data_IF_563980707750
#
_entry.id   IF_563980707750
#
_cell.length_a   1.000
_cell.length_b   1.000
_cell.length_c   1.000
_cell.angle_alpha   90.00
_cell.angle_beta   90.00
_cell.angle_gamma   90.00
#
_symmetry.space_group_name_H-M   'P 1'
#
loop_
_entity.id
_entity.type
_entity.pdbx_description
1 polymer ?
#
# COMPACT_ATOMS: atom_id res chain seq x y z
N UNK A 1 11.16 -14.53 -1.95
CA UNK A 1 9.90 -15.36 -2.34
C UNK A 1 9.50 -16.61 -1.01
N UNK A 2 10.34 -16.20 0.07
CA UNK A 2 9.86 -17.02 1.43
C UNK A 2 8.87 -16.62 1.89
N UNK A 3 8.98 -14.80 2.19
CA UNK A 3 7.58 -14.63 2.86
C UNK A 3 6.30 -15.14 1.74
N UNK A 4 6.32 -15.15 0.65
CA UNK A 4 5.21 -15.15 -0.73
C UNK A 4 4.44 -16.66 -0.31
N UNK A 5 5.50 -17.61 0.21
CA UNK A 5 5.19 -19.09 -0.10
C UNK A 5 4.56 -19.27 1.45
N UNK A 6 5.13 -19.12 2.77
CA UNK A 6 5.55 -19.54 4.00
C UNK A 6 5.37 -18.37 4.59
N UNK A 7 4.70 -17.24 4.35
CA UNK A 7 4.53 -16.05 5.61
C UNK A 7 3.27 -16.45 5.61
N UNK A 8 3.10 -16.39 7.44
CA UNK A 8 2.09 -16.36 7.69
C UNK A 8 1.99 -14.74 8.77
N UNK A 9 1.47 -14.28 9.79
CA UNK A 9 1.47 -13.10 10.35
C UNK A 9 0.78 -13.46 11.41
N UNK A 10 0.56 -15.04 11.61
CA UNK A 10 -0.21 -15.00 13.02
C UNK A 10 1.10 -16.63 13.04
N UNK A 11 1.14 -16.95 14.16
CA UNK A 11 2.25 -17.73 14.38
C UNK A 11 1.49 -19.19 15.09
N UNK A 12 0.41 -18.97 15.59
CA UNK A 12 -0.82 -19.92 16.02
C UNK A 12 -1.52 -20.59 14.70
N UNK A 13 -1.21 -19.86 13.79
CA UNK A 13 -2.22 -20.61 12.28
C UNK A 13 -0.65 -21.53 11.89
N UNK A 14 0.62 -21.82 11.85
CA UNK A 14 1.66 -22.43 11.26
C UNK A 14 1.55 -23.85 12.42
N UNK A 15 1.91 -25.02 11.53
CA UNK A 15 1.71 -25.77 12.45
C UNK A 15 3.54 -26.15 12.67
N UNK A 16 3.36 -26.63 13.68
CA UNK A 16 4.60 -26.74 14.07
C UNK A 16 5.94 -27.76 13.51
N UNK A 17 4.85 -28.91 13.26
CA UNK A 17 6.07 -29.73 12.05
C UNK A 17 6.15 -29.24 11.05
N UNK A 18 5.34 -28.35 10.06
CA UNK A 18 6.16 -27.87 8.90
C UNK A 18 7.65 -27.06 8.84
N UNK A 19 7.85 -27.80 7.93
CA UNK A 19 9.83 -27.40 7.53
C UNK A 19 9.52 -26.45 6.06
N UNK A 20 10.33 -25.93 5.99
CA UNK A 20 10.76 -25.10 4.46
C UNK A 20 11.94 -24.79 4.29
N UNK A 21 12.46 -25.59 2.80
CA UNK A 21 13.36 -25.32 2.50
C UNK A 21 14.19 -23.61 1.91
N UNK A 22 15.47 -23.81 2.67
CA UNK A 22 15.46 -22.42 2.95
C UNK A 22 17.61 -22.29 2.34
N UNK A 23 17.29 -21.65 0.34
CA UNK A 23 18.92 -21.45 0.21
C UNK A 23 19.64 -20.73 1.23
N UNK A 24 20.54 -20.66 1.48
CA UNK A 24 21.77 -20.23 1.60
C UNK A 24 22.39 -19.31 1.07
N UNK A 25 23.15 -17.96 1.54
CA UNK A 25 24.53 -17.52 0.52
C UNK A 25 25.23 -18.55 -0.07
N UNK A 26 25.57 -19.48 0.53
CA UNK A 26 26.58 -20.73 0.20
C UNK A 26 25.77 -21.75 -0.62
N UNK A 27 24.49 -21.06 -1.23
CA UNK A 27 23.60 -22.52 -2.44
C UNK A 27 23.05 -23.40 -2.00
N UNK A 28 23.90 -24.12 -0.44
CA UNK A 28 23.24 -25.00 0.44
C UNK A 28 21.30 -24.98 0.70
N UNK A 29 20.95 -25.57 0.49
CA UNK A 29 19.24 -25.50 1.04
C UNK A 29 19.29 -26.37 2.49
N UNK A 30 19.10 -25.59 3.41
CA UNK A 30 18.49 -26.25 4.68
C UNK A 30 17.28 -25.96 5.17
N UNK A 31 17.14 -26.94 5.69
CA UNK A 31 15.45 -27.60 6.11
C UNK A 31 15.75 -26.41 7.75
N UNK A 32 14.79 -25.73 7.74
CA UNK A 32 14.02 -24.74 8.69
C UNK A 32 12.66 -24.92 8.88
N UNK A 33 12.31 -24.95 10.48
CA UNK A 33 10.64 -24.64 10.47
C UNK A 33 10.20 -23.53 9.97
N UNK A 34 9.17 -23.96 9.56
CA UNK A 34 7.92 -22.61 8.86
C UNK A 34 7.63 -21.44 10.01
N UNK A 35 7.77 -22.03 11.26
CA UNK A 35 7.13 -21.27 12.38
C UNK A 35 8.28 -20.31 12.53
N UNK A 36 9.26 -20.55 12.39
CA UNK A 36 10.96 -19.10 12.69
C UNK A 36 10.39 -18.10 11.35
N UNK A 37 9.93 -18.08 10.62
CA UNK A 37 9.51 -16.89 9.95
C UNK A 37 8.29 -16.25 10.24
N UNK A 38 7.39 -17.17 10.97
CA UNK A 38 6.43 -16.75 11.81
C UNK A 38 6.48 -15.80 12.90
N UNK A 39 7.20 -16.24 13.35
CA UNK A 39 7.94 -15.34 14.57
C UNK A 39 8.63 -14.03 14.08
N UNK A 40 9.46 -13.49 13.11
CA UNK A 40 9.97 -12.33 12.60
C UNK A 40 8.55 -11.82 12.00
N UNK A 41 7.83 -12.28 11.34
CA UNK A 41 6.65 -11.64 10.88
C UNK A 41 5.42 -11.21 11.46
N UNK A 42 4.87 -11.53 12.17
CA UNK A 42 4.17 -11.50 13.23
C UNK A 42 4.31 -9.96 14.22
N UNK A 43 5.55 -10.05 15.16
CA UNK A 43 5.87 -8.72 15.58
C UNK A 43 6.13 -7.37 14.56
N UNK A 44 6.69 -7.93 13.48
CA UNK A 44 6.25 -6.41 12.56
C UNK A 44 5.28 -6.26 12.17
N UNK A 45 4.35 -6.98 11.75
CA UNK A 45 2.75 -6.62 11.61
C UNK A 45 2.02 -6.06 12.55
N UNK A 46 2.56 -6.70 13.70
CA UNK A 46 1.48 -6.13 14.97
C UNK A 46 2.36 -3.97 15.49
N UNK A 47 3.99 -4.41 15.30
CA UNK A 47 4.34 -2.75 15.15
C UNK A 47 3.96 -2.20 13.81
N UNK A 48 3.89 -2.65 12.49
CA UNK A 48 2.30 -1.53 11.51
C UNK A 48 0.86 -1.49 11.85
N UNK A 49 0.30 -2.47 12.65
CA UNK A 49 -0.63 -1.89 12.81
C UNK A 49 -0.93 -0.83 14.24
N UNK A 50 0.35 -1.13 14.81
CA UNK A 50 0.12 -0.18 15.88
C UNK A 50 0.26 1.31 15.65
N UNK A 51 1.35 0.83 14.49
CA UNK A 51 1.33 3.02 13.51
C UNK A 51 -0.13 3.22 12.79
N UNK A 52 -0.24 1.87 12.38
CA UNK A 52 -1.77 2.37 11.47
C UNK A 52 -2.84 2.90 12.64
N UNK A 53 -3.07 2.13 14.10
CA UNK A 53 -3.84 2.78 14.77
C UNK A 53 -3.64 4.11 15.15
N UNK A 54 -2.37 4.37 15.58
CA UNK A 54 -1.88 6.12 15.94
C UNK A 54 -2.35 6.79 15.34
N UNK A 55 -2.24 6.78 14.02
CA UNK A 55 -2.29 7.59 13.12
C UNK A 55 -3.93 7.82 12.83
N UNK A 56 -4.53 6.59 12.46
CA UNK A 56 -5.92 6.80 13.07
C UNK A 56 -6.70 7.53 13.73
N UNK A 57 -5.98 7.04 15.09
CA UNK A 57 -6.12 7.70 16.59
C UNK A 57 -6.36 9.51 16.47
N UNK A 58 -5.21 9.69 15.14
CA UNK A 58 -4.65 11.20 15.72
C UNK A 58 -5.27 11.50 14.71
N UNK A 59 -5.61 11.48 13.58
CA UNK A 59 -6.47 11.80 12.62
C UNK A 59 -7.72 12.23 12.79
N UNK A 60 -7.95 13.67 12.96
CA UNK A 60 -9.24 14.18 13.78
C UNK A 60 -10.70 14.03 12.49
N UNK A 61 -10.59 13.42 11.80
CA UNK A 61 -11.37 13.28 10.38
C UNK A 61 -12.33 11.67 10.73
N UNK A 62 -11.82 10.74 11.77
CA UNK A 62 -12.59 9.83 11.79
C UNK A 62 -14.11 10.45 12.38
N UNK A 63 -15.11 10.06 11.60
CA UNK A 63 -16.70 10.19 11.77
C UNK A 63 -16.52 9.54 12.42
N UNK A 64 -17.81 9.79 13.66
CA UNK A 64 -17.92 8.94 14.52
C UNK A 64 -19.01 7.88 13.49
N UNK A 65 -18.92 6.54 13.32
CA UNK A 65 -19.48 5.78 12.13
C UNK A 65 -18.72 4.51 11.35
N UNK A 66 -17.05 4.83 11.72
CA UNK A 66 -16.45 4.20 10.91
C UNK A 66 -16.89 2.39 10.53
N UNK A 67 -17.24 2.12 9.60
CA UNK A 67 -17.67 0.82 8.86
C UNK A 67 -16.45 -0.14 8.61
N UNK A 68 -15.50 -0.07 9.21
CA UNK A 68 -14.03 -0.97 9.29
C UNK A 68 -13.07 -0.28 8.33
N UNK A 69 -12.35 -1.25 8.22
CA UNK A 69 -10.56 -1.01 7.73
C UNK A 69 -10.88 -1.75 6.41
N UNK A 70 -10.12 -1.50 5.38
CA UNK A 70 -10.13 -2.06 3.96
C UNK A 70 -8.54 -2.55 3.97
N UNK A 71 -8.40 -3.68 3.61
CA UNK A 71 -6.88 -3.56 3.56
C UNK A 71 -6.78 -3.84 1.84
N UNK A 72 -5.52 -3.00 1.08
CA UNK A 72 -5.19 -3.21 -0.15
C UNK A 72 -3.83 -3.54 -0.43
N UNK A 73 -3.18 -3.88 -1.61
CA UNK A 73 -1.92 -4.18 -1.61
C UNK A 73 -1.88 -5.30 -2.04
N UNK A 74 -0.22 -5.85 -2.61
CA UNK A 74 0.06 -6.97 -2.02
C UNK A 74 0.65 -8.06 -0.53
N UNK A 75 0.72 -6.79 0.00
CA UNK A 75 1.00 -7.09 1.82
C UNK A 75 -0.66 -7.03 2.27
N UNK A 76 -1.44 -7.08 1.54
CA UNK A 76 -3.13 -7.86 2.66
C UNK A 76 -3.34 -9.30 2.17
N UNK A 77 -2.15 -9.78 1.38
CA UNK A 77 -2.26 -11.16 0.65
C UNK A 77 -1.04 -11.99 1.85
N UNK A 78 -1.43 -11.66 3.16
CA UNK A 78 -0.43 -12.33 3.81
C UNK A 78 -1.47 -13.16 4.84
N UNK A 79 -1.16 -14.40 5.20
CA UNK A 79 -1.98 -15.43 5.86
C UNK A 79 -2.15 -14.33 7.23
N UNK A 80 -3.32 -14.00 7.62
CA UNK A 80 -4.02 -13.89 8.91
C UNK A 80 -4.01 -12.43 9.06
N UNK A 81 -2.98 -11.65 8.49
CA UNK A 81 -2.95 -9.84 8.65
C UNK A 81 -3.95 -9.54 9.06
N UNK A 82 -5.33 -10.29 8.14
CA UNK A 82 -7.04 -9.25 8.69
C UNK A 82 -7.13 -9.78 10.10
N UNK A 83 -6.98 -10.74 10.52
CA UNK A 83 -7.63 -11.11 12.23
C UNK A 83 -6.60 -10.50 12.76
N UNK A 84 -5.28 -10.30 12.35
CA UNK A 84 -3.99 -9.42 13.53
C UNK A 84 -4.58 -8.37 13.40
N UNK A 85 -4.93 -7.64 12.70
CA UNK A 85 -5.33 -6.15 12.30
C UNK A 85 -7.05 -6.15 12.81
N UNK A 86 -7.71 -7.10 12.71
CA UNK A 86 -8.98 -6.86 13.62
C UNK A 86 -8.69 -6.82 15.08
N UNK A 87 -7.66 -8.07 15.43
CA UNK A 87 -7.64 -7.86 16.95
C UNK A 87 -6.97 -6.71 17.07
N UNK A 88 -6.07 -6.13 16.88
CA UNK A 88 -5.26 -4.95 17.32
C UNK A 88 -6.09 -3.61 17.04
N UNK A 89 -6.82 -3.52 16.43
CA UNK A 89 -7.87 -1.88 15.91
C UNK A 89 -8.88 -2.39 16.46
N UNK A 90 -9.26 -3.71 16.73
CA UNK A 90 -10.62 -3.77 17.11
C UNK A 90 -11.75 -3.24 16.63
N UNK A 91 -11.52 -3.04 15.04
CA UNK A 91 -12.80 -2.57 14.07
C UNK A 91 -12.65 -3.93 12.64
N UNK A 92 -13.76 -3.84 12.26
CA UNK A 92 -13.88 -5.00 11.01
C UNK A 92 -12.58 -4.90 10.48
N UNK A 93 -12.22 -5.88 9.83
CA UNK A 93 -11.03 -5.95 8.91
C UNK A 93 -11.60 -6.85 7.28
N UNK A 94 -11.57 -5.81 6.24
CA UNK A 94 -11.52 -7.17 5.08
C UNK A 94 -10.41 -6.82 3.89
N UNK A 95 -10.10 -7.58 2.95
CA UNK A 95 -9.51 -7.75 1.53
C UNK A 95 -10.40 -6.83 1.06
N UNK A 96 -9.80 -5.65 0.31
CA UNK A 96 -10.51 -4.76 -1.14
C UNK A 96 -9.73 -5.51 -2.25
N UNK A 97 -10.70 -6.29 -2.75
CA UNK A 97 -10.58 -6.39 -4.52
C UNK A 97 -10.68 -5.47 -5.39
N UNK A 98 -9.66 -4.52 -6.43
CA UNK A 98 -9.89 -4.25 -7.33
C UNK A 98 -11.34 -4.13 -8.35
N UNK A 99 -12.65 -3.90 -8.20
CA UNK A 99 -13.98 -3.73 -8.94
C UNK A 99 -13.99 -2.66 -9.77
N UNK A 100 -14.60 -2.85 -11.06
CA UNK A 100 -14.72 -1.98 -11.98
C UNK A 100 -13.80 -2.02 -13.28
N UNK A 101 -13.45 -2.74 -13.70
CA UNK A 101 -13.44 -3.04 -15.07
C UNK A 101 -14.10 -3.46 -15.93
N UNK A 102 -14.97 -4.13 -15.73
CA UNK A 102 -16.06 -4.51 -16.32
C UNK A 102 -16.86 -3.87 -17.58
N UNK A 103 -16.87 -2.31 -16.31
CA UNK A 103 -17.62 -1.36 -17.40
C UNK A 103 -17.03 -0.39 -18.42
N UNK A 104 -15.67 -0.37 -17.57
CA UNK A 104 -14.62 0.84 -18.74
C UNK A 104 -14.06 0.28 -20.05
N UNK A 105 -13.47 -1.27 -20.15
CA UNK A 105 -13.10 -2.17 -20.71
C UNK A 105 -14.08 -2.95 -21.88
N UNK A 106 -14.03 -2.65 -23.34
CA UNK A 106 -14.68 -3.22 -24.38
C UNK A 106 -14.34 -4.58 -24.55
N UNK A 107 -13.10 -4.85 -24.02
CA UNK A 107 -12.95 -6.04 -24.22
C UNK A 107 -13.44 -7.01 -22.80
N UNK A 108 -14.58 -7.55 -22.77
CA UNK A 108 -14.98 -8.66 -21.93
C UNK A 108 -14.40 -9.99 -21.86
N UNK A 109 -13.12 -9.85 -21.73
CA UNK A 109 -11.98 -11.28 -21.95
C UNK A 109 -12.21 -11.61 -20.39
N UNK A 110 -12.47 -12.77 -20.55
CA UNK A 110 -12.32 -13.52 -18.93
C UNK A 110 -11.47 -13.89 -18.64
N UNK A 111 -10.14 -13.69 -19.05
CA UNK A 111 -8.47 -14.18 -18.62
C UNK A 111 -8.24 -12.92 -17.97
N UNK A 112 -8.47 -11.53 -18.80
CA UNK A 112 -8.10 -10.23 -18.22
C UNK A 112 -8.84 -10.49 -16.62
N UNK A 113 -10.08 -10.12 -16.71
CA UNK A 113 -10.73 -10.16 -15.43
C UNK A 113 -10.24 -11.65 -13.81
N UNK A 114 -10.03 -12.47 -14.96
CA UNK A 114 -9.34 -13.32 -13.61
C UNK A 114 -8.07 -13.24 -12.96
N UNK A 115 -7.07 -12.06 -13.55
CA UNK A 115 -5.65 -11.91 -13.40
C UNK A 115 -5.83 -10.54 -12.13
N UNK A 116 -6.82 -9.92 -13.12
CA UNK A 116 -6.86 -8.11 -12.11
C UNK A 116 -7.42 -8.00 -10.82
N UNK A 117 -8.16 -9.50 -10.76
CA UNK A 117 -9.09 -9.22 -9.24
C UNK A 117 -7.83 -10.19 -7.91
N UNK A 118 -6.83 -9.31 -8.11
CA UNK A 118 -6.05 -8.98 -7.03
C UNK A 118 -5.53 -8.27 -6.42
N UNK A 119 -5.60 -8.16 -5.02
CA UNK A 119 -5.44 -6.06 -4.21
C UNK A 119 -3.87 -5.83 -4.71
N UNK A 120 -2.88 -6.89 -4.99
CA UNK A 120 -1.90 -6.01 -5.68
C UNK A 120 -2.07 -5.18 -6.85
N UNK A 121 -3.03 -5.20 -7.73
CA UNK A 121 -3.20 -4.23 -8.43
C UNK A 121 -4.37 -3.22 -8.30
N UNK A 122 -5.12 -2.71 -7.27
CA UNK A 122 -5.86 -2.21 -6.70
C UNK A 122 -5.19 -0.35 -6.90
N UNK A 123 -4.15 -0.25 -6.54
CA UNK A 123 -3.55 0.89 -6.87
C UNK A 123 -3.13 1.92 -8.56
N UNK A 124 -2.92 0.32 -9.07
CA UNK A 124 -3.27 0.47 -10.46
C UNK A 124 -4.34 0.65 -11.40
N UNK A 125 -5.08 -0.17 -10.67
CA UNK A 125 -6.56 0.36 -11.39
C UNK A 125 -7.80 1.40 -10.81
N UNK A 126 -7.31 2.09 -9.59
CA UNK A 126 -7.69 3.28 -9.47
C UNK A 126 -7.15 4.13 -9.96
N UNK A 127 -5.96 4.40 -10.55
CA UNK A 127 -5.36 5.19 -11.13
C UNK A 127 -6.03 5.20 -12.77
N UNK A 128 -6.22 4.10 -13.17
CA UNK A 128 -6.93 4.25 -14.59
C UNK A 128 -7.98 4.68 -14.41
N UNK A 129 -8.99 4.10 -13.52
CA UNK A 129 -10.01 4.62 -13.12
C UNK A 129 -10.83 6.04 -12.81
N UNK A 130 -9.86 6.29 -12.34
CA UNK A 130 -9.69 7.74 -11.93
C UNK A 130 -8.97 8.94 -13.38
N UNK A 131 -7.94 8.38 -13.73
CA UNK A 131 -7.80 9.11 -14.93
C UNK A 131 -9.45 9.24 -16.44
N UNK A 132 -9.96 7.89 -16.51
CA UNK A 132 -11.36 8.00 -16.99
C UNK A 132 -12.52 9.01 -16.44
N UNK A 133 -13.03 8.81 -14.99
CA UNK A 133 -13.75 9.60 -14.84
C UNK A 133 -13.84 10.68 -14.96
N UNK A 134 -12.42 11.25 -14.96
CA UNK A 134 -12.28 13.14 -15.46
C UNK A 134 -12.88 13.66 -17.25
N UNK A 135 -12.55 12.62 -18.54
CA UNK A 135 -12.56 13.32 -19.52
C UNK A 135 -13.78 12.21 -20.40
N UNK A 136 -14.42 12.65 -21.16
CA UNK A 136 -15.27 12.23 -22.07
C UNK A 136 -14.54 11.01 -23.51
N UNK A 137 -14.45 9.73 -23.05
CA UNK A 137 -14.26 8.90 -23.98
C UNK A 137 -12.93 9.82 -25.25
N UNK A 138 -11.27 9.81 -24.79
CA UNK A 138 -10.67 10.63 -25.83
C UNK A 138 -11.17 9.50 -27.05
N UNK A 139 -11.34 10.38 -28.47
CA UNK A 139 -11.25 9.96 -29.67
C UNK A 139 -10.30 8.47 -29.90
N UNK A 140 -10.25 7.80 -30.50
CA UNK A 140 -9.33 6.10 -30.59
C UNK A 140 -8.27 6.64 -31.48
N UNK A 141 -8.18 7.78 -31.91
CA UNK A 141 -6.78 8.38 -32.61
C UNK A 141 -5.77 8.70 -31.26
N UNK A 142 -6.13 9.03 -30.04
CA UNK A 142 -5.02 9.32 -28.91
C UNK A 142 -4.19 8.47 -28.36
N UNK A 143 -4.52 7.04 -28.86
CA UNK A 143 -3.84 6.00 -28.36
C UNK A 143 -2.19 5.58 -28.80
N UNK A 144 -2.18 6.56 -30.10
CA UNK A 144 -0.86 6.56 -30.19
C UNK A 144 -0.40 7.42 -30.53
N UNK A 145 -0.47 8.01 -29.40
CA UNK A 145 0.75 9.11 -28.75
C UNK A 145 1.00 9.00 -27.35
N UNK A 146 1.47 7.97 -27.39
CA UNK A 146 2.39 7.81 -25.85
C UNK A 146 3.57 8.33 -25.79
N UNK A 147 3.58 9.78 -26.11
CA UNK A 147 4.66 10.18 -25.81
C UNK A 147 5.38 10.36 -24.28
N UNK A 148 6.72 10.35 -23.84
CA UNK A 148 7.47 10.04 -22.52
C UNK A 148 7.78 11.06 -21.95
N UNK A 149 6.87 12.71 -22.52
CA UNK A 149 6.14 14.16 -21.79
C UNK A 149 5.21 13.25 -20.88
N UNK A 150 4.25 12.39 -20.99
CA UNK A 150 3.49 12.24 -20.20
C UNK A 150 4.05 11.73 -18.69
N UNK A 151 5.34 10.45 -18.98
CA UNK A 151 5.35 9.75 -18.11
C UNK A 151 6.50 10.81 -16.81
N UNK A 152 7.21 11.83 -17.48
CA UNK A 152 7.75 12.50 -17.26
C UNK A 152 7.14 13.35 -15.70
N UNK A 153 6.06 13.47 -16.42
CA UNK A 153 5.07 14.70 -15.50
C UNK A 153 4.86 14.10 -14.70
N UNK A 154 4.28 12.57 -14.93
CA UNK A 154 3.66 11.71 -13.25
C UNK A 154 5.09 11.24 -12.52
N UNK A 155 5.97 11.63 -12.84
CA UNK A 155 7.41 10.83 -12.34
C UNK A 155 8.02 12.28 -11.44
N UNK A 156 7.95 13.57 -11.95
CA UNK A 156 8.00 15.07 -11.21
C UNK A 156 7.00 15.12 -10.21
N UNK A 157 5.58 14.83 -9.97
CA UNK A 157 4.49 14.86 -9.04
C UNK A 157 5.08 13.93 -7.87
N UNK A 158 5.35 12.74 -8.35
CA UNK A 158 5.73 11.37 -7.67
C UNK A 158 6.73 12.10 -6.74
N UNK A 159 8.34 12.77 -7.23
CA UNK A 159 9.17 12.90 -6.61
C UNK A 159 9.04 14.30 -6.08
N UNK A 160 8.38 14.89 -6.14
CA UNK A 160 7.38 16.30 -5.21
C UNK A 160 6.80 15.59 -3.97
N UNK A 161 6.39 14.87 -4.41
CA UNK A 161 5.39 13.95 -3.19
C UNK A 161 6.07 13.15 -2.02
N UNK A 162 7.47 12.95 -2.93
CA UNK A 162 8.27 11.62 -1.59
C UNK A 162 9.20 12.93 -1.55
N UNK A 163 9.43 13.86 -1.80
CA UNK A 163 9.99 15.09 -0.88
C UNK A 163 9.25 16.06 -0.09
N UNK A 164 7.93 16.00 -0.27
CA UNK A 164 6.80 16.60 0.85
C UNK A 164 6.98 15.20 2.07
N UNK A 165 6.91 14.13 1.86
CA UNK A 165 6.86 12.56 2.97
C UNK A 165 7.98 12.52 3.79
N UNK A 166 9.08 12.70 2.93
CA UNK A 166 10.02 12.62 4.25
C UNK A 166 11.02 13.96 4.33
N UNK A 167 10.15 14.98 4.27
CA UNK A 167 10.45 16.19 4.69
C UNK A 167 11.61 16.72 5.29
N UNK A 168 12.75 17.35 4.38
CA UNK A 168 13.92 18.11 5.22
C UNK A 168 13.46 19.47 5.12
N UNK A 169 12.71 20.19 5.92
CA UNK A 169 12.21 20.92 6.29
C UNK A 169 13.08 22.14 7.44
N UNK A 170 14.08 22.63 6.70
CA UNK A 170 14.96 23.85 7.65
C UNK A 170 14.23 25.06 6.67
N UNK A 171 13.31 25.51 7.20
CA UNK A 171 12.82 27.12 7.22
C UNK A 171 12.95 27.76 8.12
N UNK A 172 13.62 28.34 8.93
CA UNK A 172 13.21 29.53 9.84
C UNK A 172 14.32 30.13 10.21
N UNK A 173 15.00 31.56 10.31
CA UNK A 173 13.63 32.67 10.27
C UNK A 173 13.97 33.59 9.63
N UNK A 174 12.50 34.13 9.05
CA UNK A 174 12.34 35.38 7.92
C UNK A 174 11.58 36.08 9.51
N UNK A 175 12.62 36.78 10.23
CA UNK A 175 12.23 37.26 11.56
C UNK A 175 13.08 38.37 12.33
N UNK A 176 12.75 39.80 11.27
CA UNK A 176 13.17 40.72 11.69
C UNK A 176 12.56 42.34 10.68
N UNK A 177 11.61 42.44 10.93
CA UNK A 177 10.87 43.41 10.18
C UNK A 177 10.07 43.95 11.76
N UNK A 178 10.66 44.45 12.71
CA UNK A 178 9.81 45.49 13.52
C UNK A 178 11.23 45.59 14.92
N UNK A 179 12.23 46.56 14.44
CA UNK A 179 12.59 47.51 15.17
C UNK A 179 13.25 48.93 14.38
N UNK A 180 13.35 49.74 15.04
CA UNK A 180 13.69 51.39 14.89
C UNK A 180 14.09 51.98 14.09
N UNK A 181 12.64 52.85 13.28
CA UNK A 181 12.90 54.07 13.13
C UNK A 181 13.58 54.47 14.78
N UNK A 182 14.07 55.86 14.58
CA UNK A 182 14.94 57.17 14.90
C UNK A 182 16.13 56.34 15.45
N UNK A 183 17.48 57.24 15.66
CA UNK A 183 17.52 58.60 15.58
C UNK A 183 19.48 58.95 15.32
N UNK A 184 19.68 60.29 14.46
CA UNK A 184 20.72 60.80 13.97
C UNK A 184 21.31 59.95 12.86
#
# INVERSE_FOLDING_TARGET
RIKKRYGCAIISMVDKAEEMDVAGADKQVRKIPRRYIAEIIQPRCEELTELIKREIENSSRLEPGLSGVILTGGASLLAGLDRLMEANLGLSVRIGMPDGIESSCASNSPLFQSNVNNPMYSTGIGLILHGTDGEPVPNPELLGRINGDVFNGIFDRMKEWVRNLFGVNGHELRGKTASMRQRI
#
